data_IF_528559839375
#
_entry.id   IF_528559839375
#
_cell.length_a   1.000
_cell.length_b   1.000
_cell.length_c   1.000
_cell.angle_alpha   90.00
_cell.angle_beta   90.00
_cell.angle_gamma   90.00
#
_symmetry.space_group_name_H-M   'P 1'
#
loop_
_entity.id
_entity.type
_entity.pdbx_description
1 polymer ?
#
# COMPACT_ATOMS: atom_id res chain seq x y z
N UNK A 1 -37.97 -36.08 -3.23
CA UNK A 1 -36.96 -35.56 -1.73
C UNK A 1 -36.02 -33.84 -2.60
N UNK A 2 -36.88 -32.83 -2.03
CA UNK A 2 -36.26 -31.55 -1.93
C UNK A 2 -34.54 -31.17 -1.35
N UNK A 3 -33.85 -31.30 -2.04
CA UNK A 3 -32.16 -30.53 -1.49
C UNK A 3 -32.81 -29.78 -0.80
N UNK A 4 -32.54 -29.09 0.73
CA UNK A 4 -32.74 -27.83 1.30
C UNK A 4 -31.74 -27.14 0.56
N UNK A 5 -31.71 -26.03 -0.18
CA UNK A 5 -30.56 -25.29 -0.49
C UNK A 5 -30.22 -24.77 1.33
N UNK A 6 -28.54 -25.13 1.51
CA UNK A 6 -28.06 -24.28 2.82
C UNK A 6 -27.78 -23.24 2.14
N UNK A 7 -28.29 -22.12 2.89
CA UNK A 7 -28.44 -21.06 3.17
C UNK A 7 -27.24 -20.48 3.83
N UNK A 8 -25.54 -20.45 3.34
CA UNK A 8 -24.33 -19.93 3.99
C UNK A 8 -24.79 -18.44 4.38
N UNK A 9 -24.75 -17.86 5.78
CA UNK A 9 -25.16 -16.58 5.97
C UNK A 9 -24.20 -15.51 5.77
N UNK A 10 -23.59 -14.98 4.97
CA UNK A 10 -21.82 -14.35 5.19
C UNK A 10 -22.24 -13.17 5.87
N UNK A 11 -21.93 -12.27 6.57
CA UNK A 11 -21.55 -11.14 6.49
C UNK A 11 -20.09 -10.24 6.40
N UNK A 12 -20.36 -9.84 5.17
CA UNK A 12 -19.25 -9.03 4.29
C UNK A 12 -18.62 -8.04 4.99
N UNK A 13 -19.50 -7.33 6.13
CA UNK A 13 -18.66 -6.28 6.73
C UNK A 13 -18.08 -5.45 5.92
N UNK A 14 -16.95 -5.00 5.70
CA UNK A 14 -16.61 -3.74 5.05
C UNK A 14 -15.82 -4.06 4.22
N UNK A 15 -15.69 -5.07 3.87
CA UNK A 15 -14.66 -5.76 2.89
C UNK A 15 -15.34 -5.34 1.40
N UNK A 16 -16.65 -5.72 1.10
CA UNK A 16 -17.10 -4.93 -0.15
C UNK A 16 -17.23 -3.67 -0.64
N UNK A 17 -17.31 -2.64 0.42
CA UNK A 17 -16.68 -1.39 -0.41
C UNK A 17 -15.48 -1.43 -0.33
N UNK A 18 -14.50 -1.81 0.61
CA UNK A 18 -12.84 -1.78 0.23
C UNK A 18 -12.58 -1.97 -1.39
N UNK A 19 -13.47 -3.33 -1.31
CA UNK A 19 -12.68 -4.05 -3.26
C UNK A 19 -13.25 -3.49 -3.90
N UNK A 20 -15.04 -2.78 -4.13
CA UNK A 20 -15.20 -1.69 -5.23
C UNK A 20 -14.96 -0.43 -5.27
N UNK A 21 -14.12 0.02 -4.18
CA UNK A 21 -13.23 1.21 -4.27
C UNK A 21 -11.86 1.13 -4.93
N UNK A 22 -11.23 -0.15 -4.47
CA UNK A 22 -10.14 -0.69 -5.12
C UNK A 22 -10.13 -0.91 -6.41
N UNK A 23 -11.22 -1.33 -6.98
CA UNK A 23 -11.36 -2.11 -8.00
C UNK A 23 -11.56 -0.58 -8.69
N UNK A 24 -12.42 0.47 -8.28
CA UNK A 24 -12.76 1.51 -9.63
C UNK A 24 -10.82 2.58 -9.50
N UNK A 25 -10.40 1.96 -8.52
CA UNK A 25 -8.99 2.79 -8.83
C UNK A 25 -7.86 2.06 -9.62
N UNK A 26 -9.13 0.90 -10.04
CA UNK A 26 -7.60 0.10 -10.88
C UNK A 26 -6.27 -0.83 -9.83
N UNK A 27 -6.89 -1.37 -8.70
CA UNK A 27 -5.66 -2.11 -7.93
C UNK A 27 -5.19 -3.06 -8.92
N UNK A 28 -6.27 -4.20 -8.92
CA UNK A 28 -6.55 -5.45 -9.45
C UNK A 28 -5.56 -5.77 -10.99
N UNK A 29 -5.98 -4.34 -11.86
CA UNK A 29 -5.03 -4.16 -12.98
C UNK A 29 -3.93 -3.88 -13.09
N UNK A 30 -3.65 -2.66 -12.27
CA UNK A 30 -2.20 -2.22 -12.37
C UNK A 30 -1.02 -3.27 -10.93
N UNK A 31 -1.57 -3.81 -10.58
CA UNK A 31 -0.91 -5.03 -9.50
C UNK A 31 -0.79 -6.07 -10.14
N UNK A 32 -1.52 -6.82 -11.54
CA UNK A 32 -1.74 -8.15 -12.71
C UNK A 32 -0.55 -7.24 -13.37
N UNK A 33 -0.83 -5.86 -13.88
CA UNK A 33 0.34 -5.29 -15.02
C UNK A 33 1.72 -5.13 -14.46
N UNK A 34 1.92 -4.95 -13.25
CA UNK A 34 3.22 -4.74 -12.71
C UNK A 34 4.11 -6.31 -12.05
N UNK A 35 3.26 -6.92 -11.93
CA UNK A 35 3.85 -7.94 -10.46
C UNK A 35 3.61 -9.26 -11.21
N UNK A 36 2.81 -9.70 -12.23
CA UNK A 36 2.53 -11.14 -13.19
C UNK A 36 3.96 -10.87 -14.01
N UNK A 37 4.43 -12.30 -14.13
CA UNK A 37 5.52 -12.97 -15.22
C UNK A 37 5.07 -13.43 -16.05
N UNK A 38 5.05 -12.63 -17.30
CA UNK A 38 5.05 -14.01 -18.36
C UNK A 38 6.05 -14.68 -18.93
N UNK A 39 7.05 -15.15 -17.66
CA UNK A 39 7.81 -16.69 -17.54
C UNK A 39 7.71 -17.36 -16.22
N UNK A 40 7.11 -17.97 -16.15
CA UNK A 40 6.83 -18.96 -15.23
C UNK A 40 5.68 -19.88 -15.33
N UNK A 41 5.46 -20.50 -14.02
CA UNK A 41 4.26 -21.47 -13.74
C UNK A 41 2.89 -19.98 -14.20
N UNK A 42 1.69 -20.16 -14.21
CA UNK A 42 0.44 -19.14 -14.06
C UNK A 42 0.34 -18.94 -12.01
N UNK A 43 0.30 -17.83 -11.79
CA UNK A 43 -0.39 -17.33 -10.64
C UNK A 43 -2.00 -18.25 -10.45
N UNK A 44 -1.81 -18.88 -9.21
CA UNK A 44 -2.94 -18.99 -8.99
C UNK A 44 -4.06 -18.52 -8.63
N UNK A 45 -3.68 -17.72 -8.10
CA UNK A 45 -4.86 -16.48 -7.53
C UNK A 45 -3.47 -14.79 -8.60
N UNK A 46 -4.15 -14.09 -9.29
CA UNK A 46 -3.92 -13.19 -9.28
C UNK A 46 -3.25 -11.96 -8.72
N UNK A 47 -1.99 -11.67 -8.75
CA UNK A 47 -1.29 -10.10 -7.53
C UNK A 47 -2.49 -9.73 -7.04
N UNK A 48 -3.16 -8.64 -7.98
CA UNK A 48 -4.03 -7.89 -7.62
C UNK A 48 -5.63 -8.34 -6.65
N UNK A 49 -5.56 -9.30 -6.98
CA UNK A 49 -6.69 -10.29 -5.96
C UNK A 49 -5.67 -10.72 -4.26
N UNK A 50 -4.89 -10.96 -4.14
CA UNK A 50 -3.83 -11.02 -3.68
C UNK A 50 -3.61 -9.62 -2.94
N UNK A 51 -3.63 -8.55 -3.08
CA UNK A 51 -3.32 -7.25 -2.92
C UNK A 51 -4.40 -6.66 -2.37
N UNK A 52 -6.10 -7.08 -2.97
CA UNK A 52 -6.80 -6.89 -2.51
C UNK A 52 -7.55 -7.63 -0.96
N UNK A 53 -7.26 -9.01 -1.14
CA UNK A 53 -7.25 -9.32 0.14
C UNK A 53 -6.29 -8.87 1.19
N UNK A 54 -5.14 -8.30 0.99
CA UNK A 54 -4.48 -7.56 1.86
C UNK A 54 -5.19 -6.34 2.47
N UNK A 55 -5.46 -5.84 1.47
CA UNK A 55 -6.51 -4.61 2.08
C UNK A 55 -7.40 -4.54 2.81
N UNK A 56 -8.47 -5.49 2.56
CA UNK A 56 -9.39 -6.20 3.15
C UNK A 56 -9.03 -6.33 4.74
N UNK A 57 -8.23 -7.24 4.74
CA UNK A 57 -7.27 -7.64 6.20
C UNK A 57 -7.20 -6.61 6.57
N UNK A 58 -6.24 -5.59 6.13
CA UNK A 58 -5.68 -4.28 7.03
C UNK A 58 -6.55 -3.40 8.08
N UNK A 59 -8.08 -3.21 6.86
CA UNK A 59 -8.85 -1.77 6.74
C UNK A 59 -10.08 -2.92 7.72
N UNK A 60 -10.14 -3.71 8.05
CA UNK A 60 -10.99 -4.85 8.77
C UNK A 60 -10.25 -4.80 10.06
N UNK A 61 -10.04 -5.88 10.70
CA UNK A 61 -9.43 -6.30 11.90
C UNK A 61 -7.92 -6.46 11.57
N UNK A 62 -7.16 -6.59 10.94
CA UNK A 62 -5.80 -6.64 10.91
C UNK A 62 -5.08 -7.97 11.25
N UNK A 63 -5.26 -8.67 11.06
CA UNK A 63 -4.70 -10.29 11.54
C UNK A 63 -3.19 -10.37 10.73
N UNK A 64 -2.36 -11.05 11.37
CA UNK A 64 -0.78 -11.46 10.54
C UNK A 64 -0.82 -12.64 9.61
N UNK A 65 -0.05 -12.31 8.78
CA UNK A 65 -0.24 -13.56 7.56
C UNK A 65 -0.55 -14.93 7.76
N UNK A 66 0.09 -14.85 8.27
CA UNK A 66 -0.21 -16.71 9.05
C UNK A 66 -1.39 -17.10 9.24
N UNK A 67 -2.63 -16.27 9.69
CA UNK A 67 -3.57 -16.25 10.20
C UNK A 67 -4.83 -16.04 9.19
N UNK A 68 -4.35 -15.29 8.08
CA UNK A 68 -5.01 -15.20 7.05
C UNK A 68 -6.11 -15.93 6.54
N UNK A 69 -5.73 -16.96 6.27
CA UNK A 69 -6.24 -18.31 5.97
C UNK A 69 -8.08 -18.39 6.94
N UNK A 70 -7.88 -18.29 8.27
CA UNK A 70 -8.37 -18.45 9.38
C UNK A 70 -9.62 -17.46 9.67
N UNK A 71 -8.77 -15.72 9.12
CA UNK A 71 -9.71 -14.81 8.80
C UNK A 71 -10.47 -14.93 7.69
N UNK A 72 -10.56 -15.34 6.92
CA UNK A 72 -11.23 -15.50 5.53
C UNK A 72 -11.76 -16.92 5.77
N UNK A 73 -11.97 -17.49 6.32
CA UNK A 73 -12.83 -18.95 6.76
C UNK A 73 -14.33 -18.68 6.35
N UNK A 74 -14.77 -17.44 6.94
CA UNK A 74 -16.80 -17.00 7.43
C UNK A 74 -17.01 -16.13 6.34
N UNK A 75 -16.06 -15.98 5.07
CA UNK A 75 -15.96 -14.95 4.52
C UNK A 75 -16.48 -15.45 2.61
N UNK A 76 -17.49 -14.78 2.69
CA UNK A 76 -17.45 -15.16 0.55
C UNK A 76 -16.85 -14.76 0.34
N UNK A 77 -15.45 -15.50 -0.52
CA UNK A 77 -14.75 -14.89 -1.28
C UNK A 77 -14.29 -14.71 -2.67
N UNK A 78 -15.76 -15.77 -3.40
CA UNK A 78 -15.99 -15.58 -4.73
C UNK A 78 -16.62 -14.18 -4.92
N UNK A 79 -17.80 -13.73 -4.03
CA UNK A 79 -18.57 -12.79 -3.73
C UNK A 79 -17.70 -11.48 -3.21
N UNK A 80 -16.81 -11.27 -2.57
CA UNK A 80 -16.09 -10.33 -2.17
C UNK A 80 -15.02 -10.07 -3.07
N UNK A 81 -14.46 -10.94 -3.90
CA UNK A 81 -13.22 -10.37 -4.41
C UNK A 81 -13.59 -10.78 -5.92
N UNK A 82 -14.53 -11.13 -6.26
CA UNK A 82 -14.97 -11.32 -7.61
C UNK A 82 -13.64 -12.28 -8.53
N UNK A 83 -13.76 -13.82 -7.68
CA UNK A 83 -12.42 -14.08 -8.67
C UNK A 83 -12.89 -15.40 -7.52
N UNK A 84 -12.91 -16.91 -8.54
CA UNK A 84 -12.84 -18.09 -7.48
C UNK A 84 -11.86 -18.48 -6.71
N UNK A 85 -11.71 -18.05 -5.63
CA UNK A 85 -10.75 -18.50 -4.64
C UNK A 85 -11.21 -19.78 -3.52
N UNK A 86 -10.42 -20.96 -3.54
CA UNK A 86 -10.46 -21.83 -2.91
C UNK A 86 -9.90 -21.75 -1.64
N UNK A 87 -10.15 -21.94 -0.18
CA UNK A 87 -9.75 -21.81 1.18
C UNK A 87 -8.75 -22.32 1.16
N UNK A 88 -8.08 -23.36 0.81
CA UNK A 88 -6.58 -24.31 0.79
C UNK A 88 -5.51 -23.64 -0.29
N UNK A 89 -6.17 -22.34 -0.86
CA UNK A 89 -5.25 -21.18 -1.69
C UNK A 89 -4.53 -20.68 -0.73
N UNK A 90 -5.34 -20.01 -0.02
CA UNK A 90 -4.86 -19.30 0.86
C UNK A 90 -3.82 -19.15 2.28
N UNK A 91 -2.79 -18.65 2.07
CA UNK A 91 -1.24 -19.12 2.70
C UNK A 91 -0.30 -17.88 2.65
N UNK A 92 0.20 -17.77 3.82
CA UNK A 92 1.50 -16.73 4.06
C UNK A 92 1.90 -17.01 2.97
N UNK A 93 2.78 -17.57 2.83
CA UNK A 93 3.60 -17.98 1.47
C UNK A 93 3.60 -17.06 0.09
N UNK A 94 2.56 -17.55 -0.58
CA UNK A 94 1.79 -16.41 -1.58
C UNK A 94 1.77 -14.56 -0.44
N UNK A 95 1.31 -14.44 0.10
CA UNK A 95 1.27 -12.88 0.80
C UNK A 95 2.78 -11.97 0.58
N UNK A 96 3.26 -13.55 1.37
CA UNK A 96 4.80 -12.92 1.22
C UNK A 96 5.42 -12.68 -0.08
N UNK A 97 5.15 -13.85 -0.87
CA UNK A 97 5.98 -13.66 -2.36
C UNK A 97 5.30 -12.50 -3.13
N UNK A 98 3.92 -11.96 -2.67
CA UNK A 98 3.46 -10.99 -2.97
C UNK A 98 4.29 -9.44 -2.98
N UNK A 99 4.37 -9.64 -1.16
CA UNK A 99 5.40 -8.42 -1.10
C UNK A 99 6.68 -8.56 -1.27
N UNK A 100 7.38 -8.95 -1.94
CA UNK A 100 8.61 -9.62 -2.15
C UNK A 100 8.61 -8.73 -3.86
N UNK A 101 7.12 -9.76 -4.72
CA UNK A 101 7.05 -8.70 -6.17
C UNK A 101 6.93 -7.37 -6.02
N UNK A 102 6.46 -6.83 -4.84
CA UNK A 102 5.37 -5.32 -4.75
C UNK A 102 6.83 -4.66 -4.51
N UNK A 103 8.08 -5.05 -3.76
CA UNK A 103 9.42 -4.42 -3.36
C UNK A 103 10.15 -4.64 -4.61
N UNK A 104 10.29 -5.58 -5.44
CA UNK A 104 10.81 -5.16 -6.52
C UNK A 104 10.44 -4.41 -8.06
N UNK A 105 9.34 -4.55 -7.78
CA UNK A 105 8.54 -3.54 -9.05
C UNK A 105 8.64 -2.28 -8.31
N UNK A 106 8.40 -1.46 -7.22
CA UNK A 106 9.01 -0.29 -6.83
C UNK A 106 7.22 0.22 -6.27
N UNK A 107 6.98 -0.17 -4.46
CA UNK A 107 5.96 0.13 -4.28
C UNK A 107 5.34 1.72 -4.58
N UNK A 108 6.54 2.85 -3.98
CA UNK A 108 6.08 3.86 -4.50
C UNK A 108 5.38 4.13 -5.70
N UNK A 109 6.32 3.66 -6.66
CA UNK A 109 5.51 4.26 -8.50
C UNK A 109 4.26 3.52 -9.00
N UNK A 110 3.83 2.26 -7.87
CA UNK A 110 2.61 1.56 -7.97
C UNK A 110 1.16 2.27 -7.10
N UNK A 111 1.71 2.86 -6.01
CA UNK A 111 1.23 3.55 -5.11
C UNK A 111 0.61 5.54 -6.06
N UNK A 112 1.76 5.86 -6.13
CA UNK A 112 1.57 7.07 -6.78
C UNK A 112 0.97 6.68 -8.10
N UNK A 113 0.65 6.10 -9.19
CA UNK A 113 -0.23 5.69 -10.09
C UNK A 113 -1.33 5.40 -9.95
N UNK A 114 -1.66 4.34 -8.59
CA UNK A 114 -3.10 4.76 -8.22
C UNK A 114 -3.79 6.03 -7.69
N UNK A 115 -2.99 6.44 -7.20
CA UNK A 115 -3.24 7.97 -6.19
C UNK A 115 -3.82 8.62 -7.65
N UNK A 116 -2.83 8.78 -9.00
CA UNK A 116 -3.57 9.43 -10.01
C UNK A 116 -4.50 9.18 -10.88
N UNK A 117 -4.94 7.54 -10.79
CA UNK A 117 -6.15 7.42 -11.28
C UNK A 117 -7.32 7.54 -10.26
N UNK A 118 -7.02 7.49 -8.88
CA UNK A 118 -8.15 8.41 -8.26
C UNK A 118 -8.33 10.10 -8.45
N UNK A 119 -7.32 10.55 -8.67
CA UNK A 119 -7.70 12.45 -8.57
C UNK A 119 -8.45 12.05 -10.26
N UNK A 120 -7.85 11.27 -11.52
CA UNK A 120 -8.57 11.35 -12.95
C UNK A 120 -9.74 11.15 -12.63
N UNK A 121 -10.44 9.64 -11.89
CA UNK A 121 -11.88 8.86 -11.33
C UNK A 121 -12.54 10.06 -11.67
N UNK A 122 -12.23 10.56 -9.93
CA UNK A 122 -12.92 11.68 -9.43
C UNK A 122 -12.92 13.21 -9.79
N UNK A 123 -12.27 13.66 -10.35
CA UNK A 123 -11.83 15.09 -11.34
C UNK A 123 -11.61 16.03 -9.74
N UNK A 124 -10.49 15.50 -9.12
CA UNK A 124 -10.08 16.14 -8.13
C UNK A 124 -8.86 16.89 -8.51
N UNK A 125 -9.09 18.62 -8.54
CA UNK A 125 -8.08 19.30 -8.51
C UNK A 125 -7.16 19.31 -7.75
N UNK A 126 -5.97 19.33 -8.24
CA UNK A 126 -4.52 19.43 -6.98
C UNK A 126 -4.27 20.89 -7.19
N UNK A 127 -4.33 22.10 -6.34
CA UNK A 127 -4.28 23.02 -5.45
C UNK A 127 -2.46 23.37 -5.38
N UNK A 128 -2.15 22.07 -4.30
CA UNK A 128 -1.54 22.20 -3.44
C UNK A 128 -0.60 20.79 -3.13
N UNK A 129 0.43 20.46 -2.83
CA UNK A 129 0.73 19.35 -2.33
C UNK A 129 1.85 19.76 -0.62
N UNK A 130 1.34 19.28 0.43
CA UNK A 130 2.23 18.94 1.28
C UNK A 130 2.77 18.24 1.63
N UNK A 131 4.30 18.12 2.14
CA UNK A 131 4.61 16.97 2.20
C UNK A 131 5.09 17.00 3.78
N UNK A 132 5.12 16.24 4.72
CA UNK A 132 5.83 15.93 6.29
C UNK A 132 6.49 14.55 6.11
N UNK A 133 6.99 14.59 7.21
CA UNK A 133 7.57 13.50 7.21
C UNK A 133 6.66 13.00 9.12
N UNK A 134 6.50 11.45 8.84
CA UNK A 134 5.87 10.88 10.60
C UNK A 134 7.24 10.27 10.37
N UNK A 135 6.80 9.25 12.08
CA UNK A 135 7.75 8.14 12.45
C UNK A 135 7.01 7.45 12.51
N UNK A 136 7.08 6.06 12.69
CA UNK A 136 6.71 4.81 12.99
C UNK A 136 7.58 4.24 13.81
N UNK A 137 7.37 3.72 15.44
CA UNK A 137 8.04 3.55 16.79
C UNK A 137 7.53 1.79 16.01
N UNK A 138 9.46 1.13 16.50
CA UNK A 138 9.29 -0.09 15.84
C UNK A 138 9.92 -1.17 17.31
N UNK A 139 9.08 -2.51 17.79
CA UNK A 139 9.36 -2.90 18.59
C UNK A 139 10.45 -4.21 18.34
N UNK A 140 10.62 -4.92 17.66
CA UNK A 140 11.96 -5.86 17.54
C UNK A 140 12.85 -5.36 17.40
N UNK A 141 13.78 -6.27 17.07
CA UNK A 141 15.78 -6.20 17.40
C UNK A 141 16.11 -5.55 16.14
N UNK A 142 14.99 -6.08 14.86
CA UNK A 142 15.60 -5.92 13.82
C UNK A 142 17.23 -5.19 13.51
N UNK A 143 17.49 -6.93 13.37
CA UNK A 143 19.38 -6.94 12.82
C UNK A 143 19.36 -7.26 11.48
N UNK A 144 19.65 -5.63 10.81
CA UNK A 144 19.92 -5.36 9.78
C UNK A 144 21.72 -5.35 9.41
N UNK A 145 21.53 -6.48 8.09
CA UNK A 145 23.28 -6.61 7.90
C UNK A 145 23.34 -5.28 7.63
N UNK A 146 24.67 -4.82 8.01
CA UNK A 146 24.57 -3.01 8.43
C UNK A 146 25.09 -2.89 6.91
N UNK A 147 25.05 -2.03 6.19
CA UNK A 147 25.26 -1.22 4.79
C UNK A 147 24.85 -1.79 3.75
N UNK A 148 23.84 -2.48 4.10
CA UNK A 148 23.18 -2.60 2.17
C UNK A 148 22.31 -1.07 1.90
N UNK A 149 23.28 -0.60 0.90
CA UNK A 149 22.85 1.06 0.33
C UNK A 149 21.87 0.15 -0.24
N UNK A 150 20.65 1.21 -0.14
CA UNK A 150 19.95 0.83 -0.67
C UNK A 150 18.05 -0.01 -0.03
N UNK A 151 18.63 -0.37 1.26
CA UNK A 151 17.58 -0.91 2.38
C UNK A 151 17.37 0.32 3.16
N UNK A 152 16.35 0.22 3.55
CA UNK A 152 16.40 0.83 4.68
C UNK A 152 16.48 0.35 5.93
N UNK A 153 16.92 1.22 6.88
CA UNK A 153 17.95 0.99 8.17
C UNK A 153 16.41 1.40 9.21
N UNK A 154 15.85 -0.03 10.35
CA UNK A 154 15.21 0.62 11.20
C UNK A 154 16.19 0.84 12.35
N UNK A 155 16.37 2.19 12.72
CA UNK A 155 17.26 2.56 13.58
C UNK A 155 16.86 3.36 14.55
N UNK A 156 17.80 4.22 15.51
CA UNK A 156 16.99 4.97 16.15
C UNK A 156 17.01 6.49 15.74
N UNK A 157 16.43 7.14 15.68
CA UNK A 157 16.44 8.90 15.67
C UNK A 157 15.42 9.76 16.09
N UNK A 158 14.80 11.12 15.30
CA UNK A 158 14.45 12.15 16.58
C UNK A 158 13.01 11.39 16.03
N UNK A 159 12.48 10.79 16.87
CA UNK A 159 10.99 10.19 16.99
C UNK A 159 10.05 11.37 17.31
N UNK A 160 8.90 11.77 16.07
CA UNK A 160 7.25 12.16 16.38
C UNK A 160 7.14 12.07 17.49
N UNK A 161 6.86 10.68 18.34
CA UNK A 161 6.19 10.03 19.27
C UNK A 161 6.81 10.34 20.51
N UNK A 162 8.17 10.61 20.47
CA UNK A 162 9.01 10.87 21.35
C UNK A 162 9.58 9.87 22.17
N UNK A 163 9.90 9.13 21.43
CA UNK A 163 10.66 7.76 22.10
C UNK A 163 11.92 7.47 21.36
N UNK A 164 13.15 8.50 21.69
CA UNK A 164 14.35 8.17 21.57
C UNK A 164 14.73 6.56 21.81
N UNK A 165 14.16 6.49 22.87
CA UNK A 165 15.00 5.08 23.40
C UNK A 165 13.70 3.88 22.42
N UNK A 166 13.72 3.42 21.46
CA UNK A 166 13.41 2.94 20.53
C UNK A 166 13.33 2.99 18.73
N UNK A 167 14.14 1.94 18.12
CA UNK A 167 14.03 2.00 16.67
C UNK A 167 13.21 2.51 16.10
N UNK A 168 13.18 3.05 15.05
CA UNK A 168 11.98 3.35 14.38
C UNK A 168 12.42 3.40 12.48
N UNK A 169 11.39 3.80 11.86
CA UNK A 169 10.96 4.56 10.75
C UNK A 169 10.28 5.65 10.63
N UNK A 170 10.77 6.16 9.28
CA UNK A 170 10.23 7.22 8.87
C UNK A 170 8.90 7.36 7.46
N UNK A 171 8.44 7.88 7.59
CA UNK A 171 7.74 8.18 6.71
C UNK A 171 7.14 9.41 5.93
N UNK A 172 8.14 9.44 4.48
CA UNK A 172 7.44 10.61 3.99
C UNK A 172 6.15 11.04 3.67
N UNK A 173 5.09 11.79 3.45
CA UNK A 173 3.79 11.73 3.14
C UNK A 173 3.74 13.17 2.19
N UNK A 174 3.46 13.09 1.37
CA UNK A 174 2.50 13.52 0.01
C UNK A 174 1.12 13.68 0.14
N UNK A 175 0.27 14.79 0.47
CA UNK A 175 -1.03 15.04 0.54
C UNK A 175 -1.45 15.98 0.04
N UNK A 176 -2.50 15.81 -1.17
CA UNK A 176 -3.16 16.75 -1.88
C UNK A 176 -4.26 16.61 -1.32
N UNK A 177 -5.43 17.85 -1.01
CA UNK A 177 -6.79 17.77 -0.53
C UNK A 177 -7.02 16.88 -0.01
N UNK A 178 -6.38 16.68 0.96
CA UNK A 178 -6.64 15.71 1.54
C UNK A 178 -6.27 14.19 1.63
N UNK A 179 -6.10 13.40 0.07
CA UNK A 179 -5.58 12.75 -0.04
C UNK A 179 -4.13 12.63 -0.49
N UNK A 180 -3.87 11.41 0.02
CA UNK A 180 -2.41 10.86 -0.44
C UNK A 180 -1.84 10.10 -1.77
N UNK A 181 -0.94 11.32 -2.13
CA UNK A 181 -0.42 11.37 -3.30
C UNK A 181 0.92 10.59 -3.39
N UNK A 182 2.00 10.39 -2.32
CA UNK A 182 3.05 9.91 -2.28
C UNK A 182 3.39 9.42 -1.23
N UNK A 183 4.37 8.39 -1.01
CA UNK A 183 4.15 8.31 -0.35
C UNK A 183 5.75 7.00 0.08
N UNK A 184 6.44 7.36 0.96
CA UNK A 184 7.87 6.65 0.79
C UNK A 184 8.68 6.74 2.30
N UNK A 185 9.14 5.18 2.47
CA UNK A 185 9.50 4.80 3.84
C UNK A 185 11.31 5.10 3.51
N UNK A 186 11.61 5.94 4.67
CA UNK A 186 12.79 6.15 4.88
C UNK A 186 13.60 5.17 6.04
N UNK A 187 15.11 5.31 6.21
CA UNK A 187 15.84 5.21 7.57
C UNK A 187 15.34 5.78 8.65
N UNK A 188 15.46 5.43 10.05
CA UNK A 188 14.77 5.82 11.33
C UNK A 188 15.76 6.91 11.69
N UNK A 189 16.87 6.95 11.11
CA UNK A 189 18.01 7.88 11.05
C UNK A 189 18.28 9.20 10.46
N UNK A 190 17.60 8.73 8.89
CA UNK A 190 17.34 10.28 8.21
C UNK A 190 17.03 11.31 8.69
N UNK A 191 17.67 12.36 8.20
CA UNK A 191 17.71 13.80 8.60
C UNK A 191 17.04 14.62 7.68
N UNK A 192 16.08 15.28 8.79
CA UNK A 192 14.88 16.03 7.70
C UNK A 192 15.15 17.15 6.85
N UNK A 193 16.65 17.58 7.39
CA UNK A 193 17.22 18.77 6.49
C UNK A 193 17.75 17.97 5.26
N UNK A 194 18.52 17.02 5.40
CA UNK A 194 18.57 15.92 3.56
C UNK A 194 17.76 15.59 2.61
N UNK A 195 16.26 15.31 3.47
CA UNK A 195 15.24 15.23 3.23
C UNK A 195 14.68 16.37 2.56
N UNK A 196 14.60 17.61 2.39
CA UNK A 196 14.38 18.97 1.99
C UNK A 196 14.39 19.00 0.62
N UNK A 197 16.18 18.26 0.43
CA UNK A 197 16.71 18.85 -0.98
C UNK A 197 15.85 17.65 -1.72
N UNK A 198 16.25 16.32 -1.21
CA UNK A 198 15.62 15.15 -2.51
C UNK A 198 13.58 15.61 -2.14
N UNK A 199 13.17 16.29 -1.64
CA UNK A 199 11.73 16.65 -1.63
C UNK A 199 11.85 17.36 -3.31
N UNK A 200 12.01 18.01 -3.36
CA UNK A 200 11.78 19.19 -4.66
C UNK A 200 11.71 18.19 -5.73
N UNK A 201 12.61 17.97 -5.91
CA UNK A 201 12.22 16.69 -7.35
C UNK A 201 11.50 15.65 -6.93
N UNK A 202 11.37 15.26 -5.29
CA UNK A 202 9.88 13.77 -6.19
C UNK A 202 8.60 14.85 -6.08
N UNK A 203 8.85 16.14 -5.61
CA UNK A 203 7.13 17.00 -6.15
C UNK A 203 7.12 16.53 -7.62
N UNK A 204 8.27 16.94 -8.46
CA UNK A 204 8.26 16.88 -9.69
C UNK A 204 7.57 15.49 -10.46
N UNK A 205 8.66 14.80 -9.93
CA UNK A 205 7.94 13.65 -9.83
C UNK A 205 6.45 13.17 -9.95
N UNK A 206 5.74 13.21 -8.99
CA UNK A 206 4.66 13.52 -8.22
C UNK A 206 3.84 13.90 -9.60
N UNK A 207 3.67 15.37 -9.32
CA UNK A 207 3.49 16.20 -10.44
C UNK A 207 2.88 15.68 -11.93
N UNK A 208 4.01 14.73 -12.16
CA UNK A 208 4.57 14.34 -13.64
C UNK A 208 3.66 13.24 -13.64
N UNK A 209 3.75 12.48 -12.59
CA UNK A 209 2.73 11.12 -12.16
C UNK A 209 1.72 11.74 -12.36
N UNK A 210 1.19 12.44 -11.63
CA UNK A 210 -0.33 13.01 -11.90
C UNK A 210 -0.94 13.79 -13.19
N UNK A 211 -0.22 14.00 -14.12
CA UNK A 211 -0.45 14.78 -15.61
C UNK A 211 -0.78 16.33 -15.21
N UNK A 212 -0.17 16.70 -14.03
CA UNK A 212 -0.63 18.17 -13.39
C UNK A 212 0.55 19.14 -14.21
N UNK A 213 0.24 20.16 -14.63
CA UNK A 213 1.20 20.94 -14.97
C UNK A 213 1.34 22.08 -13.59
N UNK A 214 2.48 22.09 -13.61
CA UNK A 214 2.65 23.46 -12.51
C UNK A 214 2.53 24.39 -12.73
N UNK A 215 2.34 25.21 -13.78
CA UNK A 215 1.65 26.14 -13.85
C UNK A 215 -0.07 26.10 -13.31
N UNK A 216 -0.87 25.24 -12.86
CA UNK A 216 -1.95 25.07 -12.64
C UNK A 216 -2.34 24.95 -10.89
N UNK A 217 -1.39 24.83 -11.04
CA UNK A 217 -0.96 24.52 -9.30
C UNK A 217 -0.62 25.72 -8.71
N UNK A 218 -1.28 26.47 -7.11
CA UNK A 218 -1.11 27.20 -6.78
C UNK A 218 -0.12 27.26 -5.79
N UNK A 219 1.07 27.11 -6.04
CA UNK A 219 2.62 27.21 -4.53
C UNK A 219 2.67 26.13 -4.53
N UNK A 220 3.74 25.03 -4.56
CA UNK A 220 4.02 23.70 -3.76
C UNK A 220 4.95 24.23 -2.66
N UNK A 221 3.79 24.14 -1.19
CA UNK A 221 4.53 24.99 -0.28
C UNK A 221 4.76 23.19 0.52
N UNK A 222 6.42 23.07 0.99
CA UNK A 222 6.35 22.04 2.26
C UNK A 222 6.56 23.14 3.08
N UNK A 223 5.64 21.94 3.91
CA UNK A 223 4.85 23.46 4.87
C UNK A 223 5.75 22.17 6.41
N UNK A 224 6.23 22.83 7.16
CA UNK A 224 6.87 22.13 8.63
C UNK A 224 6.25 22.35 9.85
#
# INVERSE_FOLDING_TARGET
MSQGTMIDAHSPGKAGLIVGLAEEMGVVELFNEKLSSNKGRPEEIPYGVLALMMMVNMCDDHHPLCRLEEYFAMKDLEGIFHYPIRHEQINDDRFGHLMDRLHDAGPREIFSRLAANAFLRYDIRVKNINYDTTSKVMWGTYETEDGKLGVIDIDFGHSKQRRSDKKQIKLGIGTAEGIVVDGQVLSGNKDDKTWNNDNLELVEDVLSSLRIDKEQIGACHVTY
#
